data_IF_893816745739
#
_entry.id   IF_893816745739
#
_cell.length_a   1.000
_cell.length_b   1.000
_cell.length_c   1.000
_cell.angle_alpha   90.00
_cell.angle_beta   90.00
_cell.angle_gamma   90.00
#
_symmetry.space_group_name_H-M   'P 1'
#
loop_
_entity.id
_entity.type
_entity.pdbx_description
1 polymer ?
#
# COMPACT_ATOMS: atom_id res chain seq x y z
N UNK A 1 8.99 3.48 24.70
CA UNK A 1 7.88 2.54 24.19
C UNK A 1 7.84 1.80 22.65
N UNK A 2 7.35 0.61 22.78
CA UNK A 2 7.59 0.20 20.98
C UNK A 2 5.89 0.51 20.77
N UNK A 3 6.69 1.17 19.29
CA UNK A 3 5.53 1.54 18.56
C UNK A 3 4.14 0.20 18.87
N UNK A 4 2.86 1.24 18.82
CA UNK A 4 1.65 0.28 18.68
C UNK A 4 1.12 0.13 17.53
N UNK A 5 2.08 -0.58 16.07
CA UNK A 5 2.15 -0.78 15.43
C UNK A 5 1.28 -2.15 14.93
N UNK A 6 -0.21 -2.03 14.69
CA UNK A 6 -0.50 -3.37 14.47
C UNK A 6 -0.75 -3.55 12.62
N UNK A 7 -0.84 -5.05 12.82
CA UNK A 7 -0.97 -5.68 11.16
C UNK A 7 -2.43 -6.06 11.51
N UNK A 8 -2.98 -5.20 10.18
CA UNK A 8 -4.20 -5.36 9.95
C UNK A 8 -4.58 -6.17 8.85
N UNK A 9 -5.57 -7.14 8.63
CA UNK A 9 -5.27 -8.36 7.82
C UNK A 9 -6.83 -8.33 7.64
N UNK A 10 -7.51 -6.97 6.61
CA UNK A 10 -8.34 -6.70 6.10
C UNK A 10 -8.29 -7.23 4.55
N UNK A 11 -8.91 -8.31 4.12
CA UNK A 11 -9.82 -9.02 2.94
C UNK A 11 -10.21 -8.22 1.96
N UNK A 12 -10.91 -6.97 1.73
CA UNK A 12 -11.01 -6.21 1.20
C UNK A 12 -10.30 -5.22 1.03
N UNK A 13 -10.01 -4.37 2.17
CA UNK A 13 -8.69 -3.42 1.73
C UNK A 13 -7.33 -3.85 0.71
N UNK A 14 -7.51 -5.11 1.60
CA UNK A 14 -6.29 -6.06 0.86
C UNK A 14 -6.20 -5.83 -0.80
N UNK A 15 -7.27 -6.69 -1.00
CA UNK A 15 -8.13 -6.74 -2.55
C UNK A 15 -7.89 -5.28 -3.43
N UNK A 16 -8.67 -4.12 -2.69
CA UNK A 16 -8.61 -2.88 -3.25
C UNK A 16 -7.35 -2.60 -3.56
N UNK A 17 -6.51 -2.49 -2.23
CA UNK A 17 -4.98 -2.15 -2.74
C UNK A 17 -3.94 -2.58 -3.85
N UNK A 18 -4.73 -4.33 -3.87
CA UNK A 18 -3.82 -4.94 -4.76
C UNK A 18 -4.80 -4.26 -6.48
N UNK A 19 -5.66 -4.43 -6.42
CA UNK A 19 -6.45 -3.99 -7.65
C UNK A 19 -5.85 -2.77 -8.22
N UNK A 20 -5.86 -1.51 -7.43
CA UNK A 20 -4.91 -0.34 -7.73
C UNK A 20 -3.86 -0.67 -7.99
N UNK A 21 -2.78 -1.38 -7.28
CA UNK A 21 -1.58 -1.76 -7.69
C UNK A 21 -0.88 -2.55 -8.83
N UNK A 22 -1.83 -3.01 -9.84
CA UNK A 22 -1.18 -4.46 -10.38
C UNK A 22 -1.22 -3.42 -11.90
N UNK A 23 -2.00 -2.32 -11.87
CA UNK A 23 -1.29 -1.85 -13.00
C UNK A 23 -0.33 -1.39 -13.13
N UNK A 24 -0.11 -0.70 -12.07
CA UNK A 24 0.84 0.17 -11.57
C UNK A 24 2.28 -0.70 -11.63
N UNK A 25 2.17 -1.44 -10.84
CA UNK A 25 3.23 -2.72 -10.91
C UNK A 25 3.45 -3.36 -12.42
N UNK A 26 2.61 -3.59 -12.87
CA UNK A 26 2.73 -4.42 -14.02
C UNK A 26 3.47 -3.52 -15.16
N UNK A 27 3.30 -1.65 -15.28
CA UNK A 27 3.80 -0.97 -16.02
C UNK A 27 5.35 -1.05 -15.91
N UNK A 28 5.56 -0.82 -14.58
CA UNK A 28 7.23 -0.76 -13.96
C UNK A 28 8.01 -2.04 -14.01
N UNK A 29 7.05 -3.46 -14.71
CA UNK A 29 7.77 -4.40 -14.81
C UNK A 29 8.18 -4.99 -13.87
N UNK A 30 7.29 -4.94 -12.81
CA UNK A 30 6.91 -6.01 -11.52
C UNK A 30 5.53 -7.10 -11.66
N UNK A 31 6.47 -8.38 -11.61
CA UNK A 31 4.69 -9.26 -11.11
C UNK A 31 3.36 -8.59 -9.61
N UNK A 32 2.41 -8.18 -10.08
CA UNK A 32 2.15 -7.95 -8.94
C UNK A 32 1.90 -9.20 -7.82
N UNK A 33 1.55 -10.67 -8.36
CA UNK A 33 1.53 -11.61 -7.46
C UNK A 33 2.41 -11.36 -6.84
N UNK A 34 3.44 -10.62 -6.79
CA UNK A 34 5.36 -11.32 -6.54
C UNK A 34 5.52 -10.00 -5.33
N UNK A 35 4.26 -9.31 -5.12
CA UNK A 35 4.17 -8.34 -4.12
C UNK A 35 3.44 -8.42 -3.10
N UNK A 36 3.97 -8.55 -1.87
CA UNK A 36 3.00 -8.88 -0.79
C UNK A 36 2.18 -7.43 0.07
N UNK A 37 0.84 -7.02 0.32
CA UNK A 37 0.15 -5.62 0.10
C UNK A 37 0.03 -5.71 2.16
N UNK A 38 0.70 -5.08 2.77
CA UNK A 38 0.54 -4.50 3.97
C UNK A 38 -0.64 -3.84 4.52
N UNK A 39 -1.46 -3.84 6.04
CA UNK A 39 -1.74 -2.62 6.33
C UNK A 39 -1.56 -2.53 7.67
N UNK A 40 -0.96 -1.43 8.39
CA UNK A 40 -0.38 -0.92 9.58
C UNK A 40 -1.67 0.03 9.76
N UNK A 41 -1.76 -0.24 11.05
CA UNK A 41 -2.78 0.31 11.96
C UNK A 41 -1.93 1.42 12.55
N UNK A 42 -2.01 3.03 11.85
CA UNK A 42 -1.36 4.01 12.37
C UNK A 42 -2.22 4.28 11.65
N UNK A 43 -2.07 6.00 12.73
CA UNK A 43 -2.79 7.38 12.03
C UNK A 43 -1.60 8.20 11.34
N UNK A 44 -0.34 7.72 11.22
CA UNK A 44 0.72 8.85 10.82
C UNK A 44 -0.21 8.37 8.96
N UNK A 45 0.20 9.73 8.32
CA UNK A 45 0.06 9.31 6.46
C UNK A 45 1.48 9.09 5.98
N UNK A 46 1.46 7.82 5.94
CA UNK A 46 2.90 6.99 5.70
C UNK A 46 2.72 5.77 4.94
N UNK A 47 3.08 5.47 3.92
CA UNK A 47 3.24 4.26 3.25
C UNK A 47 4.45 3.90 2.82
N UNK A 48 5.26 2.13 2.53
CA UNK A 48 6.67 2.15 2.09
C UNK A 48 6.81 0.65 1.84
N UNK A 49 7.95 0.96 1.11
CA UNK A 49 8.34 -0.03 -0.15
C UNK A 49 9.65 -0.98 0.46
N UNK A 50 9.15 -1.99 0.08
CA UNK A 50 10.31 -2.93 0.16
C UNK A 50 10.56 -4.04 -0.73
N UNK A 51 11.76 -4.77 -0.70
CA UNK A 51 11.87 -5.86 -2.02
C UNK A 51 10.32 -7.15 -2.03
N UNK A 52 9.66 -6.58 -2.67
CA UNK A 52 8.06 -7.47 -2.75
C UNK A 52 7.17 -7.24 -1.53
N UNK A 53 7.39 -6.17 -1.21
CA UNK A 53 6.11 -5.69 -0.08
C UNK A 53 6.19 -4.41 0.19
N UNK A 54 4.86 -3.64 -0.30
CA UNK A 54 4.36 -2.61 0.50
C UNK A 54 3.35 -2.46 1.57
N UNK A 55 3.19 -1.43 2.37
CA UNK A 55 2.64 -1.35 3.57
C UNK A 55 1.86 -0.12 3.14
N UNK A 56 0.88 0.33 3.91
CA UNK A 56 0.39 1.83 3.74
C UNK A 56 -0.43 1.53 5.15
N UNK A 57 0.12 2.42 5.80
CA UNK A 57 -0.88 3.05 7.17
C UNK A 57 -2.33 3.42 6.80
N UNK A 58 -3.35 3.00 7.86
CA UNK A 58 -4.69 3.21 7.60
C UNK A 58 -4.71 4.32 7.93
N UNK A 59 -4.18 5.89 8.18
CA UNK A 59 -3.98 6.81 8.12
C UNK A 59 -4.13 7.39 6.87
N UNK A 60 -3.36 6.72 6.14
CA UNK A 60 -3.08 7.00 4.85
C UNK A 60 -4.09 7.06 4.06
N UNK A 61 -4.53 5.77 3.84
CA UNK A 61 -5.97 5.26 3.48
C UNK A 61 -7.09 5.75 3.55
N UNK A 62 -7.66 6.43 4.70
CA UNK A 62 -8.49 6.96 5.25
C UNK A 62 -8.41 8.60 4.82
N UNK A 63 -6.99 9.19 4.76
CA UNK A 63 -7.16 10.28 4.11
C UNK A 63 -7.40 10.36 2.40
N UNK A 64 -7.17 9.47 1.95
CA UNK A 64 -7.43 9.10 0.21
C UNK A 64 -9.01 9.66 -0.03
N UNK A 65 -9.12 10.45 -0.10
CA UNK A 65 -10.50 10.42 -0.56
C UNK A 65 -11.29 10.02 -2.28
N UNK A 66 -10.16 9.74 -2.86
CA UNK A 66 -10.56 9.21 -4.00
C UNK A 66 -9.32 8.07 -4.72
N UNK A 67 -9.93 7.23 -5.12
CA UNK A 67 -8.77 6.55 -6.01
C UNK A 67 -7.64 7.23 -6.41
N UNK A 68 -7.78 8.24 -6.95
CA UNK A 68 -6.39 9.04 -7.79
C UNK A 68 -5.25 9.22 -6.95
N UNK A 69 -5.95 9.72 -5.57
CA UNK A 69 -4.99 9.64 -4.96
C UNK A 69 -4.05 8.77 -4.08
N UNK A 70 -4.87 7.77 -3.95
CA UNK A 70 -4.12 6.21 -3.62
C UNK A 70 -3.21 6.02 -4.90
N UNK A 71 -3.58 5.75 -5.80
CA UNK A 71 -3.29 5.31 -7.05
C UNK A 71 -1.59 6.10 -7.37
N UNK A 72 -2.04 7.20 -7.11
CA UNK A 72 -0.36 8.34 -6.68
C UNK A 72 0.23 8.19 -5.85
N UNK A 73 -0.10 7.74 -4.03
CA UNK A 73 0.79 7.37 -3.78
C UNK A 73 1.55 5.46 -3.93
N UNK A 74 0.56 4.83 -4.55
CA UNK A 74 1.09 3.96 -4.59
C UNK A 74 1.86 3.92 -5.74
N UNK A 75 1.38 4.22 -6.71
CA UNK A 75 3.25 4.49 -8.03
C UNK A 75 4.59 5.43 -7.70
N UNK A 76 4.29 6.15 -6.38
CA UNK A 76 5.68 6.82 -5.79
C UNK A 76 6.39 5.82 -5.25
N UNK A 77 5.45 4.50 -4.37
CA UNK A 77 6.20 3.72 -3.70
C UNK A 77 6.88 2.30 -4.19
N UNK A 78 6.17 2.34 -5.58
CA UNK A 78 6.53 1.49 -6.94
C UNK A 78 7.76 1.71 -7.38
N UNK A 79 7.75 3.08 -7.42
CA UNK A 79 9.37 3.80 -7.85
C UNK A 79 10.40 3.56 -7.00
N UNK A 80 9.96 3.40 -5.40
CA UNK A 80 11.34 2.90 -4.48
C UNK A 80 11.49 0.93 -4.39
N UNK A 81 10.91 0.41 -5.39
CA UNK A 81 11.02 -1.16 -5.55
C UNK A 81 11.82 -1.46 -6.32
#
# INVERSE_FOLDING_TARGET
AASAQTLIRDTEIEETLAKYSAPILDAAGIDPKSVDILIIGSKELNAFAGPRVMGFNTGLILEADDPNELQGVIAHEVGHL
#
